data_IF_436628886730
#
_entry.id   IF_436628886730
#
_cell.length_a   1.000
_cell.length_b   1.000
_cell.length_c   1.000
_cell.angle_alpha   90.00
_cell.angle_beta   90.00
_cell.angle_gamma   90.00
#
_symmetry.space_group_name_H-M   'P 1'
#
loop_
_entity.id
_entity.type
_entity.pdbx_description
1 polymer ?
#
# COMPACT_ATOMS: atom_id res chain seq x y z
N UNK A 1 -13.91 31.73 28.18
CA UNK A 1 -14.33 31.87 27.22
C UNK A 1 -15.41 31.11 27.18
N UNK A 2 -16.75 31.00 26.77
CA UNK A 2 -18.52 31.24 26.66
C UNK A 2 -18.24 29.86 26.19
N UNK A 3 -18.86 28.37 25.94
CA UNK A 3 -18.86 27.44 25.09
C UNK A 3 -19.69 27.67 23.88
N UNK A 4 -20.17 28.53 23.94
CA UNK A 4 -20.87 29.40 22.31
C UNK A 4 -19.92 29.93 21.30
N UNK A 5 -19.22 30.68 22.53
CA UNK A 5 -18.42 31.58 21.29
C UNK A 5 -17.16 30.60 20.67
N UNK A 6 -16.30 29.84 21.42
CA UNK A 6 -15.50 29.08 21.00
C UNK A 6 -16.11 27.60 20.01
N UNK A 7 -17.48 27.22 20.10
CA UNK A 7 -17.90 26.71 18.96
C UNK A 7 -18.18 27.59 17.76
N UNK A 8 -18.37 28.84 17.81
CA UNK A 8 -18.38 29.55 16.57
C UNK A 8 -16.92 29.75 15.67
N UNK A 9 -16.23 29.97 16.84
CA UNK A 9 -14.40 30.17 16.19
C UNK A 9 -13.97 29.00 15.62
N UNK A 10 -14.44 28.21 15.91
CA UNK A 10 -13.95 26.75 15.46
C UNK A 10 -14.74 26.34 14.33
N UNK A 11 -15.60 26.92 14.02
CA UNK A 11 -16.45 26.31 12.79
C UNK A 11 -16.07 27.14 11.84
N UNK A 12 -15.77 28.57 12.02
CA UNK A 12 -15.22 29.66 11.54
C UNK A 12 -13.65 29.34 10.85
N UNK A 13 -12.84 28.79 11.49
CA UNK A 13 -11.46 28.34 10.89
C UNK A 13 -11.85 26.87 10.20
N UNK A 14 -12.57 26.23 11.18
CA UNK A 14 -13.13 24.85 9.89
C UNK A 14 -13.23 25.10 8.59
N UNK A 15 -14.35 25.83 8.23
CA UNK A 15 -14.93 26.19 6.83
C UNK A 15 -13.88 26.97 6.03
N UNK A 16 -12.73 27.84 6.37
CA UNK A 16 -11.16 28.00 5.84
C UNK A 16 -10.80 26.96 4.91
N UNK A 17 -10.78 26.03 5.74
CA UNK A 17 -9.51 24.90 5.61
C UNK A 17 -10.59 23.90 4.92
N UNK A 18 -11.82 23.31 5.08
CA UNK A 18 -12.13 22.63 4.74
C UNK A 18 -13.42 23.02 3.62
N UNK A 19 -14.05 22.28 2.77
CA UNK A 19 -14.76 22.06 2.02
C UNK A 19 -15.80 20.82 1.85
N UNK A 20 -17.30 21.10 2.27
CA UNK A 20 -17.84 19.81 1.58
C UNK A 20 -18.63 20.03 0.55
N UNK A 21 -18.27 18.77 -0.38
CA UNK A 21 -18.75 18.66 -1.58
C UNK A 21 -20.21 17.31 -1.45
N UNK A 22 -21.01 17.40 -1.65
CA UNK A 22 -22.18 17.37 -2.39
C UNK A 22 -21.89 16.05 -3.20
N UNK A 23 -22.08 14.91 -3.50
CA UNK A 23 -22.65 13.78 -4.40
C UNK A 23 -23.18 12.63 -5.12
N UNK A 24 -24.49 13.00 -5.69
CA UNK A 24 -25.37 12.22 -6.06
C UNK A 24 -24.82 10.94 -6.63
N UNK A 25 -25.26 9.78 -6.44
CA UNK A 25 -24.94 8.32 -6.69
C UNK A 25 -26.11 7.86 -7.60
N UNK A 26 -26.23 7.16 -8.64
CA UNK A 26 -27.43 6.03 -8.89
C UNK A 26 -27.27 5.14 -8.09
N UNK A 27 -28.26 4.21 -7.77
CA UNK A 27 -28.65 3.07 -6.19
C UNK A 27 -27.34 1.82 -7.01
N UNK A 28 -27.05 1.79 -8.38
CA UNK A 28 -26.39 0.94 -8.79
C UNK A 28 -25.15 1.36 -8.81
N UNK A 29 -24.34 2.50 -8.47
CA UNK A 29 -23.27 3.22 -8.43
C UNK A 29 -22.99 3.18 -6.71
N UNK A 30 -23.86 3.36 -6.16
CA UNK A 30 -23.67 3.23 -5.04
C UNK A 30 -24.02 1.83 -4.09
N UNK A 31 -24.16 0.99 -4.34
CA UNK A 31 -24.21 -0.69 -4.54
C UNK A 31 -22.80 -0.90 -4.50
N UNK A 32 -22.19 -0.55 -5.79
CA UNK A 32 -20.70 -1.08 -6.20
C UNK A 32 -20.21 -0.61 -5.23
N UNK A 33 -19.57 1.12 -5.12
CA UNK A 33 -18.92 1.17 -3.97
C UNK A 33 -18.93 0.90 -2.59
N UNK A 34 -20.32 0.60 -2.23
CA UNK A 34 -20.24 0.00 -0.76
C UNK A 34 -19.95 -1.11 -0.88
N UNK A 35 -19.70 -2.32 -1.52
CA UNK A 35 -19.52 -3.63 -1.62
C UNK A 35 -17.97 -3.26 -1.72
N UNK A 36 -17.31 -2.75 -1.84
CA UNK A 36 -15.45 -2.60 -1.98
C UNK A 36 -15.58 -1.56 -0.48
N UNK A 37 -16.18 -0.79 -0.03
CA UNK A 37 -15.58 -0.03 0.76
C UNK A 37 -16.15 -1.12 2.17
N UNK A 38 -17.29 -1.84 2.25
CA UNK A 38 -16.85 -3.21 3.19
C UNK A 38 -16.28 -4.11 3.25
N UNK A 39 -15.92 -4.61 2.22
CA UNK A 39 -14.81 -5.33 1.94
C UNK A 39 -13.09 -4.61 2.59
N UNK A 40 -13.34 -3.62 2.56
CA UNK A 40 -12.04 -2.21 3.06
C UNK A 40 -12.32 -2.01 4.47
N UNK A 41 -13.60 -2.11 5.07
CA UNK A 41 -13.77 -1.68 6.71
C UNK A 41 -13.88 -0.25 6.43
N UNK A 42 -14.18 0.86 5.44
CA UNK A 42 -14.29 1.91 5.16
C UNK A 42 -15.47 2.20 5.09
N UNK A 43 -15.94 4.02 5.01
CA UNK A 43 -17.00 4.73 4.84
C UNK A 43 -17.12 4.65 3.13
N UNK A 44 -18.13 4.91 2.42
CA UNK A 44 -17.93 4.92 0.83
C UNK A 44 -17.79 6.27 0.48
N UNK A 45 -17.82 7.04 1.62
CA UNK A 45 -17.19 8.25 1.15
C UNK A 45 -15.51 8.77 1.30
N UNK A 46 -15.18 7.94 2.26
CA UNK A 46 -13.54 7.58 2.31
C UNK A 46 -13.28 7.33 1.18
N UNK A 47 -13.39 5.89 0.92
CA UNK A 47 -13.33 5.30 -0.46
C UNK A 47 -13.29 6.29 -1.21
N UNK A 48 -14.54 6.89 -2.14
CA UNK A 48 -14.60 7.89 -3.31
C UNK A 48 -13.68 8.95 -3.36
N UNK A 49 -13.55 9.37 -2.06
CA UNK A 49 -12.08 10.68 -1.80
C UNK A 49 -11.39 10.08 -2.07
N UNK A 50 -10.80 8.66 -1.80
CA UNK A 50 -9.12 8.33 -1.72
C UNK A 50 -9.17 7.48 -2.98
N UNK A 51 -10.16 6.83 -4.29
CA UNK A 51 -10.12 6.96 -5.45
C UNK A 51 -10.41 7.96 -6.18
N UNK A 52 -10.62 9.37 -6.15
CA UNK A 52 -10.68 10.61 -6.35
C UNK A 52 -9.21 11.07 -6.36
N UNK A 53 -8.70 11.24 -4.99
CA UNK A 53 -7.79 11.82 -4.91
C UNK A 53 -6.35 11.00 -5.87
N UNK A 54 -6.36 9.45 -5.84
CA UNK A 54 -5.43 8.89 -6.63
C UNK A 54 -5.67 8.95 -8.01
N UNK A 55 -6.81 8.97 -8.50
CA UNK A 55 -6.42 9.52 -10.00
C UNK A 55 -5.96 11.07 -10.29
N UNK A 56 -6.17 11.64 -9.43
CA UNK A 56 -5.54 13.29 -9.97
C UNK A 56 -3.85 13.46 -9.31
N UNK A 57 -3.37 11.95 -8.73
CA UNK A 57 -2.23 12.00 -8.96
C UNK A 57 -1.13 11.68 -7.72
N UNK A 58 -0.15 10.42 -7.64
CA UNK A 58 0.35 10.08 -6.71
C UNK A 58 0.67 9.13 -5.51
N UNK A 59 -0.18 8.89 -5.23
CA UNK A 59 -0.70 7.19 -4.45
C UNK A 59 -1.90 6.59 -5.18
N UNK A 60 -1.42 5.59 -5.03
CA UNK A 60 -2.50 4.36 -6.23
C UNK A 60 -2.79 4.05 -4.71
N UNK A 61 -4.30 3.58 -4.94
CA UNK A 61 -5.50 2.99 -4.03
C UNK A 61 -5.11 1.61 -4.21
N UNK A 62 -4.00 0.67 -3.25
CA UNK A 62 -4.20 -0.98 -3.79
C UNK A 62 -4.95 -1.22 -2.26
N UNK A 63 -6.05 -2.16 -2.46
CA UNK A 63 -6.83 -2.74 -2.06
C UNK A 63 -6.07 -3.86 -1.28
N UNK A 64 -6.43 -3.63 0.41
CA UNK A 64 -5.55 -4.76 1.04
C UNK A 64 -4.89 -6.00 0.79
N UNK A 65 -6.13 -6.72 -0.02
CA UNK A 65 -5.84 -7.63 -0.35
C UNK A 65 -4.40 -7.82 -1.38
N UNK A 66 -4.20 -7.37 -2.31
CA UNK A 66 -2.77 -6.57 -3.10
C UNK A 66 -1.65 -6.73 -2.31
N UNK A 67 -1.99 -5.96 -1.25
CA UNK A 67 -0.97 -5.32 -0.22
C UNK A 67 -0.49 -6.77 0.63
N UNK A 68 -1.56 -7.38 1.08
CA UNK A 68 -0.82 -8.47 1.33
C UNK A 68 -0.32 -9.78 0.95
N UNK A 69 -0.83 -10.07 -0.68
CA UNK A 69 -0.26 -10.89 -1.43
C UNK A 69 1.49 -10.81 -1.63
N UNK A 70 1.65 -9.26 -2.21
CA UNK A 70 2.87 -8.77 -2.15
C UNK A 70 4.15 -8.87 -1.14
N UNK A 71 3.33 -8.70 0.32
CA UNK A 71 3.98 -8.85 1.66
C UNK A 71 4.23 -10.52 1.56
N UNK A 72 3.37 -11.41 0.79
CA UNK A 72 3.79 -13.16 1.29
C UNK A 72 4.23 -13.07 -0.49
N UNK A 73 4.54 -13.05 -1.00
CA UNK A 73 5.45 -12.61 -2.18
C UNK A 73 7.22 -12.33 -1.81
N UNK A 74 7.26 -11.45 -0.98
CA UNK A 74 8.48 -10.36 -0.51
C UNK A 74 8.83 -11.54 0.32
N UNK A 75 7.98 -12.32 1.18
CA UNK A 75 8.43 -13.51 2.26
C UNK A 75 9.15 -14.77 1.82
N UNK A 76 8.19 -15.31 0.86
CA UNK A 76 8.83 -16.15 -0.37
C UNK A 76 9.94 -16.04 -0.63
N UNK A 77 10.29 -14.63 -1.51
CA UNK A 77 11.64 -14.31 -2.11
C UNK A 77 12.95 -14.47 -1.06
N UNK A 78 12.92 -13.86 0.48
CA UNK A 78 13.60 -14.40 1.07
C UNK A 78 13.94 -15.27 1.52
N UNK A 79 12.81 -16.63 1.72
CA UNK A 79 12.84 -18.07 2.54
C UNK A 79 14.11 -18.39 1.60
N UNK A 80 13.69 -18.06 -0.12
CA UNK A 80 14.68 -18.82 -0.75
C UNK A 80 16.05 -18.15 -0.80
N UNK A 81 15.86 -16.96 -0.39
CA UNK A 81 17.54 -16.55 -0.76
C UNK A 81 18.22 -16.94 1.06
N UNK A 82 17.51 -16.98 1.91
CA UNK A 82 18.15 -18.12 3.47
C UNK A 82 18.32 -18.85 3.12
N UNK A 83 17.63 -20.12 2.13
CA UNK A 83 17.35 -21.35 2.24
C UNK A 83 18.89 -21.81 0.93
N UNK A 84 19.48 -20.89 -0.19
CA UNK A 84 19.99 -20.76 -0.75
C UNK A 84 21.28 -20.15 0.12
N UNK A 85 21.74 -19.25 0.69
CA UNK A 85 22.66 -19.43 1.72
C UNK A 85 22.73 -20.46 2.58
N UNK A 86 21.78 -21.15 3.10
CA UNK A 86 22.37 -21.83 3.93
C UNK A 86 22.82 -23.32 2.95
N UNK A 87 22.82 -23.38 1.41
CA UNK A 87 23.21 -24.42 0.87
C UNK A 87 24.36 -23.84 0.07
N UNK A 88 24.67 -22.53 -0.27
CA UNK A 88 25.82 -22.03 -0.35
C UNK A 88 26.90 -22.30 0.96
N UNK A 89 26.28 -21.74 2.28
CA UNK A 89 27.80 -22.13 3.36
C UNK A 89 27.79 -23.44 3.30
N UNK A 90 26.52 -24.64 3.02
CA UNK A 90 26.63 -26.38 2.98
C UNK A 90 27.70 -26.60 2.13
N UNK A 91 27.46 -25.98 0.75
CA UNK A 91 28.28 -26.22 0.06
C UNK A 91 29.68 -25.43 -0.18
N UNK A 92 30.34 -24.42 0.62
CA UNK A 92 31.23 -23.72 0.72
C UNK A 92 32.38 -24.63 1.86
N UNK A 93 31.65 -25.30 2.76
CA UNK A 93 32.28 -26.69 3.42
C UNK A 93 32.50 -28.18 2.20
N UNK A 94 32.11 -28.13 1.20
CA UNK A 94 32.60 -29.03 0.35
C UNK A 94 32.66 -28.69 -1.32
N UNK A 95 34.15 -27.85 -1.32
CA UNK A 95 34.89 -27.58 -2.34
C UNK A 95 34.42 -27.00 -3.65
N UNK A 96 34.91 -25.70 -3.56
CA UNK A 96 35.25 -24.89 -4.89
C UNK A 96 34.10 -24.49 -5.73
N UNK A 97 32.88 -24.31 -5.80
CA UNK A 97 31.86 -23.97 -6.81
C UNK A 97 30.94 -23.00 -6.12
N UNK A 98 30.69 -21.80 -7.21
CA UNK A 98 29.54 -20.86 -6.91
C UNK A 98 30.55 -19.52 -6.05
N UNK A 99 30.55 -18.67 -6.52
CA UNK A 99 30.81 -17.36 -5.90
C UNK A 99 29.21 -16.74 -4.96
N UNK A 100 29.63 -16.89 -3.81
CA UNK A 100 28.37 -16.49 -2.85
C UNK A 100 27.82 -15.71 -2.85
N UNK A 101 29.19 -14.04 -3.18
CA UNK A 101 28.23 -13.09 -3.22
C UNK A 101 27.46 -12.29 -4.89
N UNK A 102 27.69 -13.62 -5.69
CA UNK A 102 26.36 -13.17 -7.08
C UNK A 102 25.09 -13.98 -6.69
N UNK A 103 24.52 -14.76 -5.94
CA UNK A 103 23.60 -14.86 -5.89
C UNK A 103 22.87 -14.24 -4.96
N UNK A 104 23.40 -13.76 -3.47
CA UNK A 104 22.18 -13.43 -2.94
C UNK A 104 22.56 -11.33 -3.31
N UNK A 105 23.39 -10.99 -4.35
CA UNK A 105 23.23 -9.63 -5.16
C UNK A 105 22.00 -9.87 -6.08
N UNK A 106 22.22 -11.30 -6.53
CA UNK A 106 20.93 -11.31 -7.89
C UNK A 106 19.74 -11.03 -6.98
N UNK A 107 19.41 -11.58 -5.75
CA UNK A 107 18.05 -11.68 -4.78
C UNK A 107 17.95 -10.49 -4.54
N UNK A 108 19.04 -9.76 -3.55
CA UNK A 108 19.05 -8.46 -3.46
C UNK A 108 18.45 -7.73 -4.31
N UNK A 109 19.27 -7.73 -5.60
CA UNK A 109 18.50 -6.52 -7.39
C UNK A 109 17.29 -7.08 -7.32
N UNK A 110 16.64 -8.46 -7.38
CA UNK A 110 15.24 -8.65 -7.73
C UNK A 110 14.05 -7.89 -6.45
N UNK A 111 14.78 -8.09 -5.23
CA UNK A 111 13.72 -7.41 -3.95
C UNK A 111 13.80 -5.63 -4.51
N UNK A 112 14.88 -5.60 -4.78
CA UNK A 112 14.54 -3.87 -5.09
C UNK A 112 14.35 -3.56 -6.54
N UNK A 113 14.33 -4.23 -6.95
CA UNK A 113 13.83 -3.72 -8.30
C UNK A 113 12.49 -3.93 -8.24
N UNK A 114 11.58 -4.98 -7.82
CA UNK A 114 10.71 -5.44 -7.23
C UNK A 114 9.61 -4.57 -6.55
N UNK A 115 10.81 -4.05 -5.39
CA UNK A 115 10.17 -2.63 -4.81
C UNK A 115 10.03 -1.47 -5.14
N UNK A 116 11.02 -1.50 -6.12
CA UNK A 116 11.05 -0.02 -7.14
C UNK A 116 10.13 -0.25 -8.03
N UNK A 117 9.47 -1.20 -8.71
CA UNK A 117 8.26 -1.00 -9.45
C UNK A 117 7.27 -1.50 -8.60
N UNK A 118 7.10 -1.31 -8.07
CA UNK A 118 6.23 -1.03 -6.97
C UNK A 118 5.63 0.51 -6.37
N UNK A 119 7.02 1.29 -6.21
CA UNK A 119 6.80 2.28 -5.55
C UNK A 119 7.10 3.49 -7.08
N UNK A 120 7.03 2.98 -7.69
CA UNK A 120 7.27 3.60 -9.21
C UNK A 120 5.52 3.69 -9.82
N UNK A 121 4.94 2.58 -9.49
CA UNK A 121 3.49 2.45 -9.87
C UNK A 121 2.73 2.92 -8.25
N UNK A 122 3.32 3.93 -7.29
CA UNK A 122 2.87 4.44 -6.69
C UNK A 122 2.98 6.01 -7.08
#
# INVERSE_FOLDING_TARGET
MSRKKYLQEYQKEYRKEKKQVTLTLTLTEYNYFKTIADKEDIKVTSLIKAMALSQLGKTFYFPKEILKRIDEFIFIIRNIANNLNQIARHSNIIKNVINENSVLSLIKNLETEVKRFIKSKI
#
